data_IF_157995145874
#
_entry.id   IF_157995145874
#
_cell.length_a   1.000
_cell.length_b   1.000
_cell.length_c   1.000
_cell.angle_alpha   90.00
_cell.angle_beta   90.00
_cell.angle_gamma   90.00
#
_symmetry.space_group_name_H-M   'P 1'
#
loop_
_entity.id
_entity.type
_entity.pdbx_description
1 polymer ?
#
# COMPACT_ATOMS: atom_id res chain seq x y z
N UNK A 1 -13.99 57.82 0.46
CA UNK A 1 -15.35 56.88 0.69
C UNK A 1 -15.04 55.29 0.38
N UNK A 2 -14.46 54.31 1.49
CA UNK A 2 -13.68 53.32 0.92
C UNK A 2 -14.86 52.31 1.44
N UNK A 3 -15.62 51.46 -0.14
CA UNK A 3 -15.62 50.64 -0.18
C UNK A 3 -16.34 49.35 0.79
N UNK A 4 -17.86 49.76 0.92
CA UNK A 4 -18.65 48.69 1.48
C UNK A 4 -19.01 47.78 0.82
N UNK A 5 -18.40 47.20 -0.48
CA UNK A 5 -18.28 46.21 -1.23
C UNK A 5 -17.18 45.01 -0.81
N UNK A 6 -15.97 45.62 -0.59
CA UNK A 6 -15.36 44.70 -0.30
C UNK A 6 -15.32 43.58 1.15
N UNK A 7 -16.04 44.56 2.40
CA UNK A 7 -16.25 43.93 3.21
C UNK A 7 -17.69 43.03 3.23
N UNK A 8 -18.43 43.10 2.45
CA UNK A 8 -19.92 42.14 2.35
C UNK A 8 -19.01 40.67 1.82
N UNK A 9 -17.78 41.02 0.78
CA UNK A 9 -17.70 39.75 -0.28
C UNK A 9 -16.50 38.86 0.42
N UNK A 10 -15.94 39.39 1.96
CA UNK A 10 -14.84 38.70 2.66
C UNK A 10 -16.04 38.17 4.07
N UNK A 11 -17.06 38.29 3.91
CA UNK A 11 -17.77 38.15 5.17
C UNK A 11 -18.55 36.87 4.66
N UNK A 12 -19.36 37.04 3.53
CA UNK A 12 -19.78 36.06 2.20
C UNK A 12 -19.06 34.33 2.21
N UNK A 13 -17.90 34.75 2.03
CA UNK A 13 -16.79 33.74 2.04
C UNK A 13 -16.23 32.89 3.23
N UNK A 14 -16.53 33.92 4.24
CA UNK A 14 -16.39 32.92 5.58
C UNK A 14 -17.19 32.30 5.91
N UNK A 15 -18.83 32.81 5.89
CA UNK A 15 -19.87 32.11 6.22
C UNK A 15 -19.72 30.81 5.35
N UNK A 16 -19.76 30.71 4.16
CA UNK A 16 -19.13 29.84 3.47
C UNK A 16 -18.69 28.72 3.80
N UNK A 17 -17.63 28.91 4.15
CA UNK A 17 -16.31 28.07 5.16
C UNK A 17 -16.75 27.30 6.45
N UNK A 18 -17.51 28.47 7.12
CA UNK A 18 -17.82 27.53 8.43
C UNK A 18 -19.19 26.75 7.86
N UNK A 19 -20.37 26.79 6.86
CA UNK A 19 -20.72 25.93 6.77
C UNK A 19 -20.61 24.86 6.02
N UNK A 20 -19.42 24.92 5.13
CA UNK A 20 -18.67 23.54 4.81
C UNK A 20 -18.34 23.31 5.69
N UNK A 21 -17.52 23.17 6.63
CA UNK A 21 -16.98 22.59 7.92
C UNK A 21 -18.48 22.16 8.89
N UNK A 22 -19.02 22.78 8.93
CA UNK A 22 -20.29 22.02 9.99
C UNK A 22 -21.44 21.19 9.04
N UNK A 23 -21.34 21.33 7.88
CA UNK A 23 -22.01 20.02 6.90
C UNK A 23 -21.11 19.12 7.25
N UNK A 24 -19.93 18.57 7.16
CA UNK A 24 -18.60 17.80 7.16
C UNK A 24 -18.75 16.91 8.02
N UNK A 25 -18.67 18.34 9.24
CA UNK A 25 -19.05 17.04 10.92
C UNK A 25 -20.50 16.98 10.80
N UNK A 26 -21.28 17.11 10.70
CA UNK A 26 -22.91 16.61 10.39
C UNK A 26 -22.91 15.39 10.08
N UNK A 27 -21.83 15.25 9.04
CA UNK A 27 -22.52 14.06 7.99
C UNK A 27 -21.44 12.75 8.95
N UNK A 28 -20.32 13.08 9.02
CA UNK A 28 -19.55 11.64 9.93
C UNK A 28 -20.35 11.69 11.36
N UNK A 29 -20.63 12.86 12.46
CA UNK A 29 -21.31 12.41 13.47
C UNK A 29 -22.77 10.87 12.80
N UNK A 30 -22.82 11.13 11.66
CA UNK A 30 -23.91 10.57 11.38
C UNK A 30 -23.73 8.80 10.85
N UNK A 31 -22.39 8.90 10.56
CA UNK A 31 -21.64 7.36 10.37
C UNK A 31 -21.08 6.82 11.49
N UNK A 32 -20.97 7.73 12.61
CA UNK A 32 -20.93 6.94 14.06
C UNK A 32 -21.64 6.66 14.61
N UNK A 33 -23.13 6.92 14.83
CA UNK A 33 -24.43 6.84 15.22
C UNK A 33 -24.89 5.41 15.30
N UNK A 34 -24.12 4.39 13.83
CA UNK A 34 -24.77 2.96 13.88
C UNK A 34 -24.16 2.17 14.64
N UNK A 35 -24.57 1.71 16.26
CA UNK A 35 -24.23 0.51 16.75
C UNK A 35 -23.74 -0.81 16.63
N UNK A 36 -22.92 -1.20 16.31
CA UNK A 36 -22.28 -2.42 16.23
C UNK A 36 -22.48 -3.52 17.95
N UNK A 37 -23.68 -4.14 17.23
CA UNK A 37 -24.33 -5.46 18.56
C UNK A 37 -23.24 -6.52 18.54
N UNK A 38 -22.48 -6.88 19.28
CA UNK A 38 -21.49 -7.91 19.52
C UNK A 38 -21.96 -8.31 20.50
N UNK A 39 -22.73 -9.57 19.85
CA UNK A 39 -23.27 -11.02 20.52
C UNK A 39 -22.05 -11.58 21.43
N UNK A 40 -22.16 -11.65 22.32
CA UNK A 40 -20.64 -12.48 22.93
C UNK A 40 -21.45 -14.04 22.78
N UNK A 41 -20.40 -14.87 22.91
CA UNK A 41 -19.94 -16.32 22.75
C UNK A 41 -20.46 -16.84 24.12
N UNK A 42 -21.24 -18.15 23.87
CA UNK A 42 -20.83 -19.53 24.63
C UNK A 42 -21.62 -20.96 24.51
N UNK A 43 -21.47 -21.58 23.29
CA UNK A 43 -21.78 -22.90 23.19
C UNK A 43 -22.81 -23.74 23.43
N UNK A 44 -23.05 -24.70 22.56
CA UNK A 44 -23.06 -26.09 22.07
C UNK A 44 -24.14 -27.05 22.01
N UNK A 45 -24.15 -26.84 20.06
CA UNK A 45 -24.60 -27.91 19.90
C UNK A 45 -26.27 -28.86 19.97
N UNK A 46 -26.60 -28.74 18.93
CA UNK A 46 -27.68 -29.74 17.90
C UNK A 46 -28.40 -29.17 17.15
N UNK A 47 -28.14 -30.76 15.77
CA UNK A 47 -28.71 -30.33 14.53
C UNK A 47 -29.91 -29.68 14.77
N UNK A 48 -30.59 -28.95 13.32
CA UNK A 48 -31.20 -28.37 12.33
C UNK A 48 -30.74 -27.71 11.94
N UNK A 49 -30.09 -27.70 10.55
CA UNK A 49 -29.33 -26.79 9.88
C UNK A 49 -30.19 -26.73 8.19
N UNK A 50 -31.12 -25.46 8.89
CA UNK A 50 -32.06 -25.02 7.73
C UNK A 50 -31.65 -24.67 6.36
N UNK A 51 -32.02 -24.55 5.21
CA UNK A 51 -31.43 -24.34 4.29
C UNK A 51 -31.25 -22.90 4.21
N UNK A 52 -30.20 -22.09 3.79
CA UNK A 52 -29.77 -21.32 3.67
C UNK A 52 -29.82 -20.66 1.96
N UNK A 53 -31.14 -20.05 1.76
CA UNK A 53 -31.53 -19.76 0.14
C UNK A 53 -30.46 -18.74 -0.07
N UNK A 54 -30.11 -18.77 -1.52
CA UNK A 54 -28.93 -18.20 -1.87
C UNK A 54 -29.20 -16.44 -2.20
N UNK A 55 -29.21 -15.78 -1.45
CA UNK A 55 -28.78 -14.40 -2.13
C UNK A 55 -26.89 -14.39 -1.12
N UNK A 56 -26.28 -14.96 -1.80
CA UNK A 56 -24.82 -14.30 -2.03
C UNK A 56 -25.04 -13.11 -2.16
N UNK A 57 -24.15 -12.25 -1.25
CA UNK A 57 -24.41 -10.80 -1.52
C UNK A 57 -23.25 -11.21 -2.75
N UNK A 58 -23.02 -10.93 -4.39
CA UNK A 58 -22.41 -10.78 -5.34
C UNK A 58 -21.13 -10.34 -4.01
N UNK A 59 -19.81 -11.22 -3.76
CA UNK A 59 -18.31 -11.12 -3.95
C UNK A 59 -18.64 -10.23 -4.69
N UNK A 60 -18.28 -8.61 -4.08
CA UNK A 60 -18.51 -7.64 -4.96
C UNK A 60 -17.13 -7.29 -6.21
N UNK A 61 -17.64 -7.54 -7.39
CA UNK A 61 -16.79 -7.83 -8.22
C UNK A 61 -15.98 -6.83 -7.97
N UNK A 62 -14.57 -7.25 -7.53
CA UNK A 62 -13.26 -6.57 -7.28
C UNK A 62 -13.44 -5.80 -8.50
N UNK A 63 -13.55 -4.53 -8.40
CA UNK A 63 -12.90 -3.45 -9.18
C UNK A 63 -11.73 -3.91 -9.70
N UNK A 64 -11.43 -4.43 -10.72
CA UNK A 64 -10.36 -5.21 -11.28
C UNK A 64 -10.30 -3.72 -12.34
N UNK A 65 -9.64 -2.65 -11.52
CA UNK A 65 -9.19 -1.39 -12.47
C UNK A 65 -8.22 -2.11 -13.34
N UNK A 66 -8.82 -2.29 -14.27
CA UNK A 66 -8.23 -2.54 -15.94
C UNK A 66 -7.97 -1.29 -15.78
N UNK A 67 -6.87 -0.61 -14.98
CA UNK A 67 -5.77 0.23 -15.54
C UNK A 67 -4.81 -0.71 -16.74
N UNK A 68 -4.83 -0.75 -17.67
CA UNK A 68 -4.29 -1.81 -18.66
C UNK A 68 -2.52 -1.46 -18.44
N UNK A 69 -2.28 -1.58 -17.53
CA UNK A 69 -0.89 -1.69 -16.59
C UNK A 69 -0.99 -2.42 -15.43
N UNK A 70 0.44 -2.84 -15.00
CA UNK A 70 0.64 -3.48 -14.10
C UNK A 70 0.86 -3.31 -12.31
N UNK A 71 -0.04 -3.92 -11.83
CA UNK A 71 -0.81 -3.67 -10.17
C UNK A 71 0.25 -3.25 -9.24
N UNK A 72 0.38 -2.01 -8.40
CA UNK A 72 1.27 -1.05 -7.93
C UNK A 72 1.94 -2.37 -6.50
N UNK A 73 1.36 -2.92 -6.29
CA UNK A 73 1.67 -4.23 -5.86
C UNK A 73 2.68 -5.04 -5.53
N UNK A 74 2.21 -5.73 -6.95
CA UNK A 74 3.21 -6.85 -7.85
C UNK A 74 4.78 -5.97 -8.18
N UNK A 75 4.52 -5.01 -8.69
CA UNK A 75 5.54 -3.85 -8.96
C UNK A 75 6.33 -3.76 -7.73
N UNK A 76 5.92 -3.48 -6.55
CA UNK A 76 6.85 -3.77 -5.10
C UNK A 76 7.23 -4.66 -4.77
N UNK A 77 6.68 -5.89 -4.63
CA UNK A 77 7.34 -7.00 -4.60
C UNK A 77 8.45 -7.64 -5.67
N UNK A 78 7.94 -7.42 -7.00
CA UNK A 78 9.29 -7.62 -8.40
C UNK A 78 10.69 -6.92 -7.87
N UNK A 79 10.31 -5.33 -7.06
CA UNK A 79 11.15 -4.69 -7.03
C UNK A 79 11.97 -5.25 -5.55
N UNK A 80 11.67 -6.07 -4.48
CA UNK A 80 12.28 -6.68 -3.36
C UNK A 80 12.97 -7.86 -3.98
N UNK A 81 12.14 -8.61 -5.11
CA UNK A 81 12.91 -9.86 -5.98
C UNK A 81 14.21 -9.56 -5.92
N UNK A 82 14.03 -8.54 -7.09
CA UNK A 82 15.30 -8.15 -8.02
C UNK A 82 16.67 -7.63 -6.69
N UNK A 83 16.18 -6.75 -5.59
CA UNK A 83 17.08 -6.57 -4.56
C UNK A 83 17.73 -8.29 -3.67
N UNK A 84 17.09 -8.90 -3.76
CA UNK A 84 17.38 -10.29 -3.12
C UNK A 84 18.39 -11.48 -4.13
N UNK A 85 18.13 -10.47 -5.22
CA UNK A 85 19.27 -10.98 -6.42
C UNK A 85 20.82 -10.27 -6.54
N UNK A 86 20.67 -9.07 -5.94
CA UNK A 86 21.41 -8.17 -6.96
C UNK A 86 22.75 -9.08 -6.37
N UNK A 87 23.00 -9.60 -5.41
CA UNK A 87 24.36 -10.48 -5.03
C UNK A 87 24.57 -11.71 -4.83
N UNK A 88 23.50 -12.65 -5.86
CA UNK A 88 23.38 -13.81 -6.44
C UNK A 88 23.35 -14.52 -5.37
N UNK A 89 22.93 -14.77 -4.28
CA UNK A 89 22.55 -15.51 -2.58
C UNK A 89 21.06 -14.54 -1.90
N UNK A 90 20.11 -15.43 -2.63
CA UNK A 90 19.15 -15.47 -1.52
C UNK A 90 18.85 -15.99 -0.21
N UNK A 91 19.20 -15.34 1.06
CA UNK A 91 19.23 -16.01 2.17
C UNK A 91 17.77 -16.27 2.81
N UNK A 92 18.04 -17.20 3.81
CA UNK A 92 16.22 -17.70 4.49
C UNK A 92 15.75 -16.47 4.88
N UNK A 93 16.50 -15.46 5.64
CA UNK A 93 15.59 -14.57 6.43
C UNK A 93 14.75 -13.61 5.14
N UNK A 94 15.56 -13.48 4.23
CA UNK A 94 15.04 -12.43 3.53
C UNK A 94 14.04 -13.33 2.74
N UNK A 95 14.08 -14.58 2.42
CA UNK A 95 13.21 -15.02 1.63
C UNK A 95 11.59 -15.56 2.59
N UNK A 96 12.04 -15.29 4.24
CA UNK A 96 11.06 -15.36 5.01
C UNK A 96 10.20 -14.11 5.37
N UNK A 97 11.03 -12.96 5.00
CA UNK A 97 10.32 -11.53 5.25
C UNK A 97 9.70 -11.17 3.72
N UNK A 98 9.89 -11.58 2.28
CA UNK A 98 9.54 -11.49 1.35
C UNK A 98 8.19 -12.44 1.24
N UNK A 99 7.85 -13.49 2.20
CA UNK A 99 6.56 -14.55 2.09
C UNK A 99 5.82 -13.29 3.10
N UNK A 100 6.47 -12.68 3.98
CA UNK A 100 5.55 -11.96 5.00
C UNK A 100 4.70 -10.65 4.20
N UNK A 101 5.31 -10.28 3.29
CA UNK A 101 5.53 -8.96 2.59
C UNK A 101 4.04 -9.51 1.56
N UNK A 102 4.50 -11.04 0.72
CA UNK A 102 3.73 -11.30 0.03
C UNK A 102 1.87 -12.05 0.68
N UNK A 103 1.99 -12.23 1.51
CA UNK A 103 1.19 -12.63 2.50
C UNK A 103 0.32 -11.60 2.51
N UNK A 104 0.25 -10.85 3.37
CA UNK A 104 -0.41 -9.45 3.84
C UNK A 104 -0.47 -8.54 2.45
N UNK A 105 -0.09 -9.05 1.31
CA UNK A 105 -0.58 -8.06 0.05
C UNK A 105 -1.78 -8.73 -0.79
N UNK A 106 -2.42 -7.90 -0.88
CA UNK A 106 -3.77 -8.18 -1.74
C UNK A 106 -3.77 -8.73 -3.11
N UNK A 107 -2.73 -9.78 -3.27
CA UNK A 107 -2.58 -10.44 -4.28
C UNK A 107 -3.30 -11.18 -4.92
N UNK A 108 -3.71 -11.50 -6.28
CA UNK A 108 -4.75 -12.64 -6.89
C UNK A 108 -3.96 -13.69 -7.35
N UNK A 109 -4.29 -15.50 -6.93
CA UNK A 109 -3.99 -16.56 -7.41
C UNK A 109 -2.76 -16.56 -8.32
N UNK A 110 -3.28 -15.76 -9.68
CA UNK A 110 -2.67 -15.58 -10.97
C UNK A 110 -0.94 -14.63 -10.27
N UNK A 111 -1.15 -13.76 -9.73
CA UNK A 111 0.08 -12.80 -9.58
C UNK A 111 1.03 -13.77 -8.03
N UNK A 112 0.45 -14.50 -7.34
CA UNK A 112 1.08 -15.64 -6.45
C UNK A 112 1.66 -16.02 -7.44
N UNK A 113 1.68 -16.53 -8.13
CA UNK A 113 2.16 -18.21 -9.40
C UNK A 113 3.15 -17.09 -10.38
N UNK A 114 2.60 -15.92 -10.70
CA UNK A 114 3.84 -14.95 -11.54
C UNK A 114 4.71 -14.81 -10.65
N UNK A 115 5.04 -14.58 -9.33
CA UNK A 115 5.75 -14.10 -8.22
C UNK A 115 6.35 -15.24 -8.34
N UNK A 116 6.06 -16.46 -8.14
CA UNK A 116 6.93 -17.89 -8.07
C UNK A 116 7.50 -17.93 -9.26
N UNK A 117 7.21 -17.74 -10.51
CA UNK A 117 8.12 -18.23 -11.72
C UNK A 117 9.06 -16.83 -11.61
N UNK A 118 8.87 -15.79 -11.06
CA UNK A 118 9.87 -14.77 -11.10
C UNK A 118 10.58 -14.61 -10.10
N UNK A 119 10.96 -15.68 -9.17
CA UNK A 119 11.93 -16.07 -7.96
C UNK A 119 12.86 -17.14 -9.10
N UNK A 120 12.65 -17.86 -10.03
CA UNK A 120 13.40 -18.58 -11.07
C UNK A 120 14.04 -17.68 -11.94
N UNK A 121 13.37 -16.62 -12.57
CA UNK A 121 13.71 -15.47 -13.47
C UNK A 121 15.48 -15.18 -13.25
N UNK A 122 16.22 -14.53 -14.25
CA UNK A 122 17.15 -14.21 -13.78
C UNK A 122 17.10 -12.67 -13.96
N UNK A 123 16.51 -11.86 -14.59
CA UNK A 123 15.97 -10.28 -13.84
C UNK A 123 14.71 -9.84 -14.23
N UNK A 124 14.26 -9.00 -13.67
CA UNK A 124 12.75 -8.77 -13.50
C UNK A 124 12.34 -7.09 -14.02
N UNK A 125 11.54 -7.03 -15.61
CA UNK A 125 11.53 -5.32 -15.21
C UNK A 125 10.55 -4.61 -14.58
N UNK A 126 11.08 -3.71 -14.19
CA UNK A 126 10.12 -3.09 -13.13
C UNK A 126 9.63 -0.98 -13.81
N UNK A 127 8.67 -0.26 -13.67
CA UNK A 127 8.02 0.37 -14.05
C UNK A 127 8.08 1.54 -13.01
N UNK A 128 9.06 1.81 -12.76
CA UNK A 128 9.18 2.88 -11.43
C UNK A 128 8.01 4.07 -11.98
N UNK A 129 8.24 4.26 -12.45
CA UNK A 129 7.44 5.37 -13.19
C UNK A 129 6.24 5.26 -12.74
N UNK A 130 5.43 4.73 -12.70
CA UNK A 130 4.36 4.25 -11.43
C UNK A 130 4.49 4.11 -10.60
N UNK A 131 5.52 3.78 -10.05
CA UNK A 131 5.85 4.09 -8.06
C UNK A 131 5.77 5.15 -7.82
N UNK A 132 6.65 6.03 -8.36
CA UNK A 132 7.11 7.51 -8.67
C UNK A 132 5.70 8.47 -8.40
N UNK A 133 4.47 7.96 -9.00
CA UNK A 133 2.85 8.66 -8.78
C UNK A 133 2.29 8.15 -7.38
N UNK A 134 2.61 7.93 -6.70
CA UNK A 134 2.18 7.36 -5.54
C UNK A 134 3.42 7.61 -4.47
N UNK A 135 3.88 9.00 -4.05
CA UNK A 135 4.70 8.81 -2.95
C UNK A 135 4.40 8.50 -1.49
N UNK A 136 3.52 8.11 -0.76
CA UNK A 136 3.71 7.21 0.39
C UNK A 136 4.24 5.84 0.09
N UNK A 137 3.59 5.29 -0.85
CA UNK A 137 3.77 4.10 -1.52
C UNK A 137 5.57 3.65 -1.90
N UNK A 138 6.51 4.58 -2.89
CA UNK A 138 7.34 5.10 -3.14
C UNK A 138 7.84 4.89 -1.65
N UNK A 139 7.88 5.65 -0.62
CA UNK A 139 8.52 5.70 0.34
C UNK A 139 8.50 4.30 1.42
N UNK A 140 7.19 3.80 1.70
CA UNK A 140 6.97 2.08 2.05
C UNK A 140 8.36 1.37 1.60
N UNK A 141 8.01 1.12 0.09
CA UNK A 141 8.39 0.33 -0.93
C UNK A 141 10.46 0.62 -0.38
N UNK A 142 10.97 2.28 -0.13
CA UNK A 142 12.11 2.39 -0.20
C UNK A 142 12.66 1.74 1.59
N UNK A 143 11.39 2.04 2.16
CA UNK A 143 11.73 1.66 4.11
C UNK A 143 11.92 0.05 3.94
N UNK A 144 11.52 -0.79 3.08
CA UNK A 144 10.88 -2.30 3.37
C UNK A 144 12.19 -2.95 2.39
N UNK A 145 12.38 -2.45 1.19
CA UNK A 145 14.19 -2.36 0.83
C UNK A 145 15.53 -2.35 1.65
N UNK A 146 15.33 -1.30 2.68
CA UNK A 146 16.42 -1.46 3.54
C UNK A 146 16.29 -1.98 4.63
N UNK A 147 14.96 -2.35 4.95
CA UNK A 147 14.42 -3.39 6.34
C UNK A 147 15.17 -5.11 5.39
N UNK A 148 14.72 -5.31 4.62
CA UNK A 148 15.41 -6.46 3.65
C UNK A 148 16.91 -6.35 3.46
N UNK A 149 17.03 -5.43 2.99
CA UNK A 149 19.16 -5.59 2.88
C UNK A 149 19.69 -5.48 4.12
N UNK A 150 19.20 -5.11 5.15
CA UNK A 150 19.62 -5.24 6.99
C UNK A 150 19.84 -6.65 7.27
N UNK A 151 18.62 -7.38 6.78
CA UNK A 151 17.79 -8.38 7.36
C UNK A 151 18.95 -9.34 7.87
N UNK A 152 19.84 -9.98 6.84
CA UNK A 152 21.07 -10.83 7.20
C UNK A 152 21.52 -10.40 8.29
N UNK A 153 22.32 -8.91 8.16
CA UNK A 153 23.10 -8.08 9.34
C UNK A 153 24.10 -7.65 8.63
N UNK A 154 24.50 -8.14 6.78
CA UNK A 154 25.31 -7.32 6.42
C UNK A 154 24.99 -6.59 5.39
N UNK A 155 24.61 -5.23 5.43
CA UNK A 155 24.05 -4.45 4.47
C UNK A 155 25.31 -4.34 3.46
N UNK A 156 25.62 -5.27 2.19
CA UNK A 156 26.40 -5.20 1.28
C UNK A 156 25.89 -3.94 -0.32
N UNK A 157 27.21 -3.73 -0.58
CA UNK A 157 27.77 -2.20 -1.31
C UNK A 157 26.58 -2.61 -2.82
N UNK A 158 26.48 -4.04 -2.78
CA UNK A 158 25.52 -4.40 -4.11
C UNK A 158 24.17 -3.39 -3.92
N UNK A 159 23.63 -4.24 -2.93
CA UNK A 159 22.14 -3.65 -2.63
C UNK A 159 22.37 -2.08 -2.76
N UNK A 160 23.58 -1.48 -1.36
CA UNK A 160 23.26 -0.41 -1.53
C UNK A 160 23.22 0.32 -2.26
N UNK A 161 23.74 0.35 -3.70
CA UNK A 161 23.73 0.68 -4.60
C UNK A 161 22.48 0.36 -5.43
N UNK A 162 21.92 -0.27 -5.52
CA UNK A 162 20.72 -0.72 -6.13
C UNK A 162 19.42 -0.35 -5.23
N UNK A 163 19.61 -0.01 -4.19
CA UNK A 163 18.67 0.90 -3.52
C UNK A 163 18.28 2.16 -3.40
N UNK A 164 19.92 2.62 -3.79
CA UNK A 164 20.15 3.82 -4.30
C UNK A 164 20.07 4.73 -5.70
N UNK A 165 19.87 3.17 -6.51
CA UNK A 165 19.22 3.67 -8.13
C UNK A 165 17.76 3.63 -8.10
N UNK A 166 16.82 2.44 -7.66
CA UNK A 166 15.41 2.61 -7.32
C UNK A 166 15.20 3.89 -6.74
N UNK A 167 15.45 4.20 -5.44
CA UNK A 167 15.23 5.63 -4.86
C UNK A 167 15.44 6.54 -5.95
N UNK A 168 16.59 7.01 -6.77
CA UNK A 168 16.26 7.75 -7.76
C UNK A 168 15.23 7.82 -8.82
N UNK A 169 15.19 6.98 -9.14
CA UNK A 169 14.23 6.38 -10.56
C UNK A 169 12.36 6.20 -9.56
N UNK A 170 12.59 6.63 -8.27
CA UNK A 170 11.09 6.56 -7.38
C UNK A 170 10.99 8.09 -7.30
N UNK A 171 11.67 9.10 -7.63
CA UNK A 171 12.17 10.58 -7.44
C UNK A 171 12.63 11.06 -6.15
N UNK A 172 13.37 10.16 -5.13
CA UNK A 172 13.93 10.39 -4.56
C UNK A 172 15.49 10.95 -4.48
N UNK A 173 15.94 11.89 -3.64
CA UNK A 173 17.03 12.47 -3.54
C UNK A 173 18.34 11.40 -3.34
N UNK A 174 19.52 11.36 -3.67
CA UNK A 174 20.87 10.36 -3.52
C UNK A 174 20.57 10.73 -1.62
N UNK A 175 20.70 12.16 -1.28
CA UNK A 175 20.67 12.52 0.60
C UNK A 175 19.50 11.54 0.98
N UNK A 176 18.26 12.05 0.61
CA UNK A 176 17.28 11.67 1.27
C UNK A 176 17.26 9.74 1.47
N UNK A 177 17.81 8.69 0.43
CA UNK A 177 17.78 7.50 0.25
C UNK A 177 19.51 7.32 1.34
N UNK A 178 20.08 8.35 1.12
CA UNK A 178 21.60 7.80 2.13
C UNK A 178 21.09 7.59 3.76
N UNK A 179 20.21 9.34 3.81
CA UNK A 179 19.59 9.54 5.35
C UNK A 179 18.84 8.37 6.03
N UNK A 180 17.84 7.86 5.06
CA UNK A 180 17.49 6.92 5.41
C UNK A 180 17.65 5.16 5.71
N UNK A 181 18.95 4.99 5.10
CA UNK A 181 19.88 4.12 5.36
C UNK A 181 20.94 4.11 6.66
N UNK A 182 21.01 5.06 7.32
CA UNK A 182 21.54 5.37 7.92
C UNK A 182 20.37 5.16 9.51
N UNK A 183 19.42 5.20 9.41
CA UNK A 183 18.20 4.90 10.26
C UNK A 183 18.85 3.24 10.51
#
# INVERSE_FOLDING_TARGET
>A
MINQQNTSNKVIQELQNQIGEKIITSKAIQIFEKEIEILDETESLSESSIEYTDNLFPLSEIEVNNITGERLELLKIKTLINLMKVDGSIQPEEKEYLKTIITNANLTSAEIQEIKNLLSSQRIEVDYSLIAKYPDDALGLLVDLIALAKRDGDFHITEKMYIKQVGKLMGFSEVDVAELMLS
#
